data_IF_016392429294
#
_entry.id   IF_016392429294
#
_cell.length_a   1.000
_cell.length_b   1.000
_cell.length_c   1.000
_cell.angle_alpha   90.00
_cell.angle_beta   90.00
_cell.angle_gamma   90.00
#
_symmetry.space_group_name_H-M   'P 1'
#
loop_
_entity.id
_entity.type
_entity.pdbx_description
1 polymer ?
#
# COMPACT_ATOMS: atom_id res chain seq x y z
N UNK A 1 67.10 37.89 8.61
CA UNK A 1 66.27 38.33 7.32
C UNK A 1 64.91 38.03 7.02
N UNK A 2 63.94 38.22 7.99
CA UNK A 2 62.31 37.14 8.21
C UNK A 2 61.39 37.81 7.27
N UNK A 3 60.75 37.59 6.52
CA UNK A 3 59.96 38.06 5.51
C UNK A 3 58.67 37.27 6.65
N UNK A 4 57.81 37.35 6.77
CA UNK A 4 56.43 37.28 6.96
C UNK A 4 55.55 37.78 5.86
N UNK A 5 54.76 36.72 5.54
CA UNK A 5 53.72 36.78 4.28
C UNK A 5 52.29 36.52 5.33
N UNK A 6 51.58 37.68 4.60
CA UNK A 6 50.21 38.22 5.45
C UNK A 6 48.82 36.85 4.23
N UNK A 7 48.72 36.66 5.37
CA UNK A 7 47.30 35.42 5.55
C UNK A 7 46.17 36.18 5.03
N UNK A 8 46.00 36.12 3.27
CA UNK A 8 44.53 36.58 3.31
C UNK A 8 43.44 36.10 4.11
N UNK A 9 42.29 36.81 4.43
CA UNK A 9 40.67 36.62 5.36
C UNK A 9 40.06 36.44 3.58
N UNK A 10 39.99 35.04 3.84
CA UNK A 10 38.61 34.47 3.06
C UNK A 10 37.58 35.00 3.54
N UNK A 11 36.86 35.74 2.93
CA UNK A 11 35.16 35.84 3.05
C UNK A 11 34.32 34.79 3.05
N UNK A 12 33.79 34.99 4.47
CA UNK A 12 32.63 33.70 4.49
C UNK A 12 31.29 34.24 3.40
N UNK A 13 31.36 33.40 2.50
CA UNK A 13 29.82 33.60 1.79
C UNK A 13 28.89 32.95 2.34
N UNK A 14 27.92 33.51 3.37
CA UNK A 14 26.84 32.88 4.51
C UNK A 14 25.74 32.78 2.97
N UNK A 15 25.76 31.25 2.88
CA UNK A 15 24.84 30.41 2.45
C UNK A 15 23.73 30.43 2.88
N UNK A 16 22.52 31.02 2.52
CA UNK A 16 21.34 31.24 3.00
C UNK A 16 20.51 29.43 2.92
N UNK A 17 21.20 28.74 3.55
CA UNK A 17 20.09 27.83 3.46
C UNK A 17 18.46 27.49 3.63
N UNK A 18 18.31 27.51 2.74
CA UNK A 18 16.78 27.50 1.96
C UNK A 18 15.81 26.53 2.35
N UNK A 19 15.29 26.55 3.78
CA UNK A 19 14.26 25.35 4.41
C UNK A 19 13.18 25.75 3.51
N UNK A 20 13.44 24.99 1.94
CA UNK A 20 11.86 24.51 1.75
C UNK A 20 12.43 22.69 2.12
N UNK A 21 11.64 22.46 2.63
CA UNK A 21 11.12 21.00 3.29
C UNK A 21 9.82 20.76 2.99
N UNK A 22 9.49 19.94 1.91
CA UNK A 22 8.33 19.24 2.26
C UNK A 22 9.20 17.65 2.75
N UNK A 23 8.52 17.86 3.77
CA UNK A 23 8.77 16.61 4.95
C UNK A 23 8.03 15.19 3.59
N UNK A 24 9.13 15.20 2.84
CA UNK A 24 9.25 13.79 2.30
C UNK A 24 9.66 12.67 3.10
N UNK A 25 9.05 11.75 2.84
CA UNK A 25 9.76 10.48 3.83
C UNK A 25 11.12 10.11 2.91
N UNK A 26 12.08 10.92 3.22
CA UNK A 26 13.48 10.76 2.51
C UNK A 26 14.24 9.30 2.75
N UNK A 27 13.96 8.71 3.90
CA UNK A 27 14.49 7.51 4.32
C UNK A 27 13.91 6.82 3.57
N UNK A 28 12.43 6.48 3.70
CA UNK A 28 11.88 5.59 2.55
C UNK A 28 12.30 5.54 1.24
N UNK A 29 12.68 6.62 0.39
CA UNK A 29 12.60 6.36 -1.03
C UNK A 29 14.41 6.19 -1.13
N UNK A 30 14.74 6.16 -0.42
CA UNK A 30 16.65 5.72 -0.08
C UNK A 30 16.47 4.07 -0.46
N UNK A 31 15.60 3.34 0.63
CA UNK A 31 15.63 2.07 0.28
C UNK A 31 14.88 1.74 -0.59
N UNK A 32 13.75 2.56 -0.55
CA UNK A 32 12.70 1.60 -2.11
C UNK A 32 14.00 1.57 -3.63
N UNK A 33 14.80 2.51 -3.82
CA UNK A 33 15.69 3.08 -4.46
C UNK A 33 16.68 1.81 -5.13
N UNK A 34 17.05 1.30 -4.06
CA UNK A 34 17.79 -0.44 -4.11
C UNK A 34 17.18 -1.66 -4.40
N UNK A 35 16.01 -1.67 -3.75
CA UNK A 35 15.23 -3.03 -3.91
C UNK A 35 14.55 -3.12 -5.50
N UNK A 36 13.66 -2.31 -5.82
CA UNK A 36 13.62 -2.23 -7.68
C UNK A 36 14.26 -1.09 -8.35
N UNK A 37 15.79 -1.53 -8.55
CA UNK A 37 16.71 -0.87 -9.08
C UNK A 37 16.19 -0.70 -10.67
N UNK A 38 16.01 0.24 -11.66
CA UNK A 38 15.70 0.18 -13.49
C UNK A 38 16.40 -1.36 -13.94
N UNK A 39 17.91 -1.44 -13.23
CA UNK A 39 18.88 -2.77 -13.49
C UNK A 39 18.14 -4.27 -12.92
N UNK A 40 17.77 -3.94 -11.87
CA UNK A 40 16.83 -5.46 -11.60
C UNK A 40 15.57 -5.48 -12.40
N UNK A 41 14.78 -4.73 -12.18
CA UNK A 41 13.82 -4.23 -13.02
C UNK A 41 14.01 -5.24 -15.16
N UNK A 42 15.29 -4.44 -15.39
CA UNK A 42 16.14 -4.98 -16.72
C UNK A 42 15.97 -6.30 -16.78
N UNK A 43 17.29 -6.56 -15.74
CA UNK A 43 17.58 -8.55 -15.09
C UNK A 43 16.59 -9.32 -15.04
N UNK A 44 15.56 -8.82 -14.42
CA UNK A 44 14.19 -9.98 -14.21
C UNK A 44 13.41 -10.00 -15.52
N UNK A 45 13.34 -8.77 -16.40
CA UNK A 45 12.29 -8.73 -17.52
C UNK A 45 13.08 -9.67 -18.83
N UNK A 46 14.26 -9.76 -18.87
CA UNK A 46 15.10 -10.81 -19.43
C UNK A 46 15.08 -12.05 -19.65
N UNK A 47 14.82 -12.53 -18.67
CA UNK A 47 14.82 -14.14 -18.17
C UNK A 47 13.05 -14.18 -18.06
N UNK A 48 12.66 -13.38 -17.60
CA UNK A 48 11.02 -13.47 -17.35
C UNK A 48 10.38 -12.85 -18.89
N UNK A 49 10.67 -12.27 -19.79
CA UNK A 49 9.69 -12.09 -21.07
C UNK A 49 10.01 -13.24 -21.56
N UNK A 50 10.52 -13.93 -22.25
CA UNK A 50 10.60 -15.00 -23.28
C UNK A 50 9.89 -16.16 -22.42
N UNK A 51 9.90 -16.67 -21.17
CA UNK A 51 9.04 -17.56 -20.80
C UNK A 51 7.75 -17.11 -20.91
N UNK A 52 7.25 -15.44 -20.25
CA UNK A 52 6.01 -15.44 -20.56
C UNK A 52 5.11 -15.17 -21.60
N UNK A 53 5.84 -14.93 -22.93
CA UNK A 53 5.38 -14.64 -23.92
C UNK A 53 4.74 -16.30 -24.92
N UNK A 54 5.72 -17.31 -24.53
CA UNK A 54 5.43 -18.13 -25.16
C UNK A 54 4.36 -19.07 -24.57
N UNK A 55 3.21 -18.71 -25.00
CA UNK A 55 2.15 -19.48 -25.62
C UNK A 55 1.33 -20.10 -24.98
N UNK A 56 1.35 -21.43 -24.88
CA UNK A 56 -0.31 -22.35 -24.81
C UNK A 56 -0.84 -22.49 -22.43
N UNK A 57 -1.76 -22.68 -22.30
CA UNK A 57 -1.37 -22.71 -21.03
C UNK A 57 -0.58 -23.94 -20.28
N UNK A 58 0.16 -23.77 -19.65
CA UNK A 58 0.81 -24.95 -19.20
C UNK A 58 0.10 -26.05 -18.01
N UNK A 59 -0.02 -27.25 -18.33
CA UNK A 59 -0.98 -28.44 -17.73
C UNK A 59 0.33 -29.24 -17.19
N UNK A 60 0.26 -28.59 -15.69
CA UNK A 60 1.18 -29.65 -14.99
C UNK A 60 1.05 -31.20 -14.61
N UNK A 61 1.74 -32.21 -15.06
CA UNK A 61 0.93 -33.51 -14.93
C UNK A 61 1.31 -33.81 -13.22
N UNK A 62 2.44 -33.01 -12.64
CA UNK A 62 2.23 -33.62 -11.21
C UNK A 62 2.37 -32.65 -10.62
N UNK A 63 2.36 -32.44 -9.15
CA UNK A 63 2.80 -31.57 -8.16
C UNK A 63 4.13 -31.03 -8.00
N UNK A 64 5.27 -31.95 -8.30
CA UNK A 64 6.49 -32.22 -8.30
C UNK A 64 7.22 -30.84 -9.24
N UNK A 65 6.52 -31.21 -10.22
CA UNK A 65 6.42 -30.13 -11.71
C UNK A 65 6.08 -28.68 -11.74
N UNK A 66 5.06 -29.26 -10.71
CA UNK A 66 4.67 -27.22 -10.25
C UNK A 66 5.58 -26.74 -9.50
N UNK A 67 5.98 -27.39 -8.38
CA UNK A 67 6.90 -26.94 -7.23
C UNK A 67 8.03 -26.61 -7.51
N UNK A 68 9.18 -26.88 -9.03
CA UNK A 68 9.70 -26.67 -9.46
C UNK A 68 9.95 -25.23 -10.36
N UNK A 69 9.08 -25.35 -10.86
CA UNK A 69 8.28 -24.22 -11.81
C UNK A 69 8.19 -23.35 -10.95
N UNK A 70 7.04 -23.36 -10.12
CA UNK A 70 7.31 -22.01 -8.70
C UNK A 70 8.97 -21.69 -7.95
N UNK A 71 9.49 -22.67 -8.00
CA UNK A 71 11.19 -22.71 -7.01
C UNK A 71 12.00 -21.74 -8.58
N UNK A 72 11.51 -21.59 -9.61
CA UNK A 72 12.50 -20.84 -10.34
C UNK A 72 11.50 -19.72 -10.60
N UNK A 73 10.82 -19.40 -10.77
CA UNK A 73 10.34 -18.10 -10.02
C UNK A 73 10.74 -17.18 -9.05
N UNK A 74 10.49 -18.01 -8.20
CA UNK A 74 10.98 -17.31 -6.96
C UNK A 74 12.29 -17.02 -6.73
N UNK A 75 13.23 -18.22 -7.64
CA UNK A 75 14.88 -18.14 -7.62
C UNK A 75 15.19 -16.77 -8.41
N UNK A 76 14.57 -16.62 -9.42
CA UNK A 76 14.82 -14.91 -10.35
C UNK A 76 14.39 -14.33 -9.58
N UNK A 77 13.22 -14.20 -9.14
CA UNK A 77 12.38 -12.95 -8.07
C UNK A 77 13.93 -12.64 -7.02
N UNK A 78 14.25 -13.79 -6.33
CA UNK A 78 15.28 -13.65 -5.48
C UNK A 78 16.42 -12.85 -5.95
N UNK A 79 17.30 -13.52 -7.39
CA UNK A 79 18.18 -13.09 -7.81
C UNK A 79 18.44 -11.55 -8.09
N UNK A 80 17.04 -11.19 -8.82
CA UNK A 80 16.94 -10.42 -9.11
C UNK A 80 16.53 -9.10 -8.43
N UNK A 81 16.41 -9.57 -6.92
CA UNK A 81 15.81 -8.52 -5.93
C UNK A 81 14.68 -7.86 -6.41
N UNK A 82 13.77 -8.73 -6.89
CA UNK A 82 12.25 -8.37 -7.26
C UNK A 82 10.78 -8.55 -6.48
N UNK A 83 10.39 -8.26 -5.79
CA UNK A 83 9.25 -8.54 -5.20
C UNK A 83 8.30 -9.73 -5.74
N UNK A 84 8.42 -11.04 -5.36
CA UNK A 84 7.20 -11.63 -6.50
C UNK A 84 6.17 -11.31 -5.89
N UNK A 85 5.02 -11.20 -7.29
CA UNK A 85 3.80 -11.26 -7.33
C UNK A 85 2.64 -12.12 -7.82
N UNK A 86 1.81 -12.58 -7.05
CA UNK A 86 0.76 -13.47 -7.64
C UNK A 86 0.49 -13.22 -9.57
N UNK A 87 0.42 -12.04 -10.22
CA UNK A 87 0.47 -11.80 -11.56
C UNK A 87 1.45 -12.48 -12.41
N UNK A 88 2.97 -11.73 -11.84
CA UNK A 88 3.50 -12.11 -12.53
C UNK A 88 3.71 -13.78 -12.14
N UNK A 89 3.82 -14.61 -11.11
CA UNK A 89 3.74 -16.20 -11.11
C UNK A 89 2.13 -16.85 -12.16
N UNK A 90 1.58 -15.98 -12.15
CA UNK A 90 0.72 -16.81 -12.75
C UNK A 90 0.78 -16.45 -14.22
N UNK A 91 1.31 -15.24 -14.73
CA UNK A 91 2.26 -15.16 -15.94
C UNK A 91 3.18 -16.38 -16.49
N UNK A 92 3.90 -16.34 -15.31
CA UNK A 92 5.34 -17.23 -15.70
C UNK A 92 4.78 -18.54 -15.66
N UNK A 93 3.47 -18.95 -15.25
CA UNK A 93 3.18 -20.61 -14.87
C UNK A 93 2.03 -20.34 -16.49
N UNK A 94 2.18 -19.43 -16.88
CA UNK A 94 0.80 -19.41 -18.08
C UNK A 94 -0.34 -19.73 -17.85
N UNK A 95 -0.77 -19.33 -16.80
CA UNK A 95 -2.41 -19.40 -16.48
C UNK A 95 -2.84 -18.18 -15.47
N UNK A 96 -4.10 -18.09 -15.40
CA UNK A 96 -4.68 -16.87 -14.85
C UNK A 96 -4.62 -17.04 -13.23
N UNK A 97 -4.88 -15.69 -13.00
CA UNK A 97 -4.83 -15.66 -11.81
C UNK A 97 -5.73 -16.53 -10.34
N UNK A 98 -7.08 -16.44 -11.54
CA UNK A 98 -8.25 -17.22 -11.11
C UNK A 98 -7.80 -18.78 -10.40
N UNK A 99 -7.14 -19.12 -11.35
CA UNK A 99 -6.67 -20.73 -11.95
C UNK A 99 -5.73 -20.84 -10.41
N UNK A 100 -5.22 -20.37 -9.92
CA UNK A 100 -4.42 -20.09 -9.08
C UNK A 100 -5.26 -20.12 -7.88
N UNK A 101 -6.12 -18.99 -7.85
CA UNK A 101 -7.23 -19.22 -6.26
C UNK A 101 -8.22 -20.38 -6.05
N UNK A 102 -8.60 -20.87 -7.71
CA UNK A 102 -9.21 -21.72 -7.42
C UNK A 102 -8.55 -23.42 -7.02
N UNK A 103 -7.63 -23.55 -7.61
CA UNK A 103 -6.68 -24.55 -7.11
C UNK A 103 -6.45 -24.47 -5.77
N UNK A 104 -5.67 -23.40 -5.05
CA UNK A 104 -5.58 -22.92 -3.65
C UNK A 104 -6.82 -23.23 -2.95
N UNK A 105 -8.39 -22.82 -3.28
CA UNK A 105 -9.34 -23.21 -2.57
C UNK A 105 -10.29 -24.39 -2.97
N UNK A 106 -9.68 -25.38 -3.63
CA UNK A 106 -9.98 -26.59 -3.92
C UNK A 106 -9.31 -27.28 -3.35
N UNK A 107 -9.95 -28.52 -2.08
CA UNK A 107 -9.32 -29.02 -1.39
C UNK A 107 -8.93 -30.63 -1.87
N UNK A 108 -9.50 -30.57 -2.86
CA UNK A 108 -9.76 -32.17 -3.92
C UNK A 108 -8.88 -31.79 -4.78
N UNK A 109 -8.18 -30.46 -5.32
CA UNK A 109 -6.83 -30.56 -6.29
C UNK A 109 -5.29 -30.68 -5.42
N UNK A 110 -5.21 -31.62 -6.15
CA UNK A 110 -3.79 -31.87 -5.44
C UNK A 110 -2.68 -30.80 -5.55
N UNK A 111 -2.58 -29.73 -6.16
CA UNK A 111 -1.85 -28.88 -6.43
C UNK A 111 -2.38 -27.57 -5.39
N UNK A 112 -3.34 -28.30 -4.58
CA UNK A 112 -4.08 -26.86 -3.25
C UNK A 112 -2.97 -26.31 -2.36
N UNK A 113 -2.60 -27.25 -1.86
CA UNK A 113 -1.07 -26.99 -1.13
C UNK A 113 0.08 -26.28 -1.61
N UNK A 114 0.49 -26.33 -3.00
CA UNK A 114 1.26 -25.88 -3.32
C UNK A 114 1.23 -24.77 -3.62
N UNK A 115 0.17 -24.22 -4.36
CA UNK A 115 -0.56 -22.78 -4.74
C UNK A 115 -0.88 -21.78 -3.65
N UNK A 116 -1.10 -22.50 -2.33
CA UNK A 116 -1.72 -21.84 -0.45
C UNK A 116 -0.32 -21.34 -0.69
N UNK A 117 0.65 -22.28 -0.62
CA UNK A 117 2.48 -21.70 0.04
C UNK A 117 2.92 -20.62 -0.73
N UNK A 118 2.77 -20.63 -2.69
CA UNK A 118 2.77 -19.92 -3.47
C UNK A 118 2.45 -18.12 -3.20
N UNK A 119 0.53 -18.39 -3.00
CA UNK A 119 0.21 -17.83 -2.46
C UNK A 119 1.05 -16.82 -1.12
N UNK A 120 1.17 -17.56 -0.12
CA UNK A 120 1.76 -17.12 1.34
C UNK A 120 2.98 -16.65 1.26
N UNK A 121 3.92 -16.95 0.10
CA UNK A 121 5.25 -16.15 0.15
C UNK A 121 5.44 -15.28 -0.59
N UNK A 122 4.05 -15.05 -1.82
CA UNK A 122 4.15 -13.85 -2.37
C UNK A 122 3.66 -12.67 -0.90
N UNK A 123 2.73 -12.93 -0.33
CA UNK A 123 2.28 -12.11 0.76
C UNK A 123 3.12 -11.82 1.79
N UNK A 124 3.96 -13.01 2.04
CA UNK A 124 5.38 -12.47 3.07
C UNK A 124 6.28 -11.65 2.69
N UNK A 125 6.73 -11.66 1.20
CA UNK A 125 7.58 -11.05 0.74
C UNK A 125 7.17 -9.89 0.34
N UNK A 126 5.49 -9.42 -0.35
CA UNK A 126 5.10 -8.04 -0.22
C UNK A 126 5.42 -7.04 1.62
N UNK A 127 4.60 -7.83 2.52
CA UNK A 127 4.79 -7.66 3.78
C UNK A 127 6.42 -7.24 4.36
N UNK A 128 7.01 -8.02 4.33
CA UNK A 128 8.52 -8.03 4.75
C UNK A 128 9.01 -6.51 3.90
N UNK A 129 8.98 -6.61 2.58
CA UNK A 129 9.15 -5.02 1.95
C UNK A 129 8.26 -4.02 2.31
N UNK A 130 7.01 -3.96 3.07
CA UNK A 130 6.55 -2.96 3.58
C UNK A 130 7.39 -2.52 4.94
N UNK A 131 7.66 -3.70 5.76
CA UNK A 131 7.88 -3.64 7.01
C UNK A 131 9.75 -2.75 6.88
N UNK A 132 10.12 -3.38 6.00
CA UNK A 132 11.45 -2.59 5.54
C UNK A 132 11.15 -1.43 4.77
N UNK A 133 10.29 -0.80 4.51
CA UNK A 133 10.14 0.43 4.00
C UNK A 133 10.61 0.12 2.57
N UNK A 134 10.58 -1.22 1.82
CA UNK A 134 10.75 -1.38 0.16
C UNK A 134 9.89 -1.19 -0.55
N UNK A 135 8.38 -1.29 0.16
CA UNK A 135 6.76 -1.10 -0.65
C UNK A 135 6.62 0.25 0.44
N UNK A 136 5.94 0.98 -0.96
CA UNK A 136 4.96 1.81 -0.38
C UNK A 136 3.97 0.95 0.70
N UNK A 137 3.52 1.84 1.96
CA UNK A 137 2.62 1.28 2.54
C UNK A 137 1.15 1.32 2.50
N UNK A 138 0.98 2.64 1.89
CA UNK A 138 -0.24 2.40 0.89
C UNK A 138 -0.65 1.91 -0.50
N UNK A 139 0.61 0.67 -0.95
CA UNK A 139 0.69 -0.18 -2.25
C UNK A 139 0.62 -1.18 -1.43
N UNK A 140 0.89 -1.45 -0.13
CA UNK A 140 0.80 -2.51 0.67
C UNK A 140 -0.59 -2.60 1.14
N UNK A 141 -1.22 -1.95 1.46
CA UNK A 141 -2.09 -1.85 2.36
C UNK A 141 -3.33 -2.26 0.62
N UNK A 142 -3.22 -1.57 -0.60
CA UNK A 142 -3.95 -1.53 -1.73
C UNK A 142 -4.16 -2.87 -1.95
N UNK A 143 -2.97 -3.74 -2.51
CA UNK A 143 -2.24 -4.67 -2.73
C UNK A 143 -2.96 -5.89 -1.44
N UNK A 144 -2.58 -5.85 -0.25
CA UNK A 144 -3.12 -6.82 0.62
C UNK A 144 -4.96 -6.86 0.48
N UNK A 145 -5.56 -5.84 0.87
CA UNK A 145 -7.51 -5.79 0.46
C UNK A 145 -7.12 -6.51 -1.17
N UNK A 146 -6.32 -6.31 -1.88
CA UNK A 146 -7.31 -6.91 -3.02
C UNK A 146 -6.40 -8.40 -3.81
N UNK A 147 -5.31 -8.61 -3.13
CA UNK A 147 -5.04 -10.13 -3.17
C UNK A 147 -5.28 -11.23 -2.23
N UNK A 148 -5.27 -10.33 -0.51
CA UNK A 148 -5.34 -11.30 0.30
C UNK A 148 -5.78 -11.38 1.48
N UNK A 149 -7.05 -10.38 0.99
CA UNK A 149 -8.48 -10.38 1.54
C UNK A 149 -8.00 -9.70 2.77
N UNK A 150 -7.36 -8.97 2.90
CA UNK A 150 -7.39 -7.77 4.54
C UNK A 150 -8.20 -7.28 4.35
N UNK A 151 -8.97 -6.87 5.26
CA UNK A 151 -10.07 -6.22 5.92
C UNK A 151 -9.85 -5.37 6.97
N UNK A 152 -10.24 -4.03 6.62
CA UNK A 152 -10.52 -3.48 7.92
C UNK A 152 -11.95 -3.60 8.75
N UNK A 153 -11.86 -4.65 9.59
CA UNK A 153 -13.32 -4.84 10.41
C UNK A 153 -13.01 -3.91 11.35
N UNK A 154 -13.74 -2.07 11.38
CA UNK A 154 -14.67 -1.60 11.69
C UNK A 154 -15.81 -2.23 12.08
N UNK A 155 -16.13 -2.97 13.11
CA UNK A 155 -17.60 -2.93 13.47
C UNK A 155 -18.15 -1.60 13.66
N UNK A 156 -18.65 -0.97 13.02
CA UNK A 156 -19.24 0.36 13.72
C UNK A 156 -20.94 -0.13 13.92
N UNK A 157 -20.67 -0.74 14.97
CA UNK A 157 -22.09 -1.01 15.85
C UNK A 157 -23.63 0.57 15.50
N UNK A 158 -23.58 0.80 14.49
CA UNK A 158 -24.69 1.37 14.64
C UNK A 158 -25.80 1.09 14.98
N UNK A 159 -25.80 1.83 16.59
CA UNK A 159 -27.10 1.53 17.25
C UNK A 159 -28.28 2.57 16.84
N UNK A 160 -29.12 2.29 16.57
CA UNK A 160 -30.24 2.96 16.18
C UNK A 160 -30.72 3.85 17.16
N UNK A 161 -30.53 4.95 17.09
CA UNK A 161 -31.21 6.30 17.56
C UNK A 161 -32.38 5.43 18.63
N UNK A 162 -32.27 5.03 19.90
CA UNK A 162 -33.84 4.53 20.29
C UNK A 162 -34.88 6.17 19.93
N UNK A 163 -35.65 5.34 20.44
CA UNK A 163 -36.97 6.74 20.15
C UNK A 163 -36.46 7.48 21.06
N UNK A 164 -36.20 7.23 22.31
CA UNK A 164 -35.87 7.97 23.79
C UNK A 164 -34.82 9.09 23.26
N UNK A 165 -33.44 9.41 22.20
CA UNK A 165 -32.58 10.29 21.88
C UNK A 165 -33.50 11.34 20.72
N UNK A 166 -34.51 11.08 20.31
CA UNK A 166 -35.31 11.62 19.43
C UNK A 166 -36.32 12.56 20.28
N UNK A 167 -36.76 12.02 21.38
CA UNK A 167 -37.82 12.35 22.44
C UNK A 167 -36.95 13.61 23.00
N UNK A 168 -35.77 13.35 23.61
CA UNK A 168 -34.92 14.15 24.08
C UNK A 168 -34.58 15.18 23.33
N UNK A 169 -34.63 15.53 21.47
CA UNK A 169 -34.32 16.09 20.68
C UNK A 169 -35.44 17.16 20.95
N UNK A 170 -36.53 16.41 20.50
CA UNK A 170 -37.43 17.47 20.96
C UNK A 170 -37.98 18.18 21.98
N UNK A 171 -37.65 17.62 22.74
CA UNK A 171 -37.69 18.27 24.35
C UNK A 171 -36.93 19.46 24.61
N UNK A 172 -35.74 19.68 23.79
CA UNK A 172 -34.72 20.41 24.03
C UNK A 172 -35.03 21.86 23.00
N UNK A 173 -35.15 21.21 21.49
CA UNK A 173 -35.83 21.92 21.04
C UNK A 173 -37.39 23.17 21.07
N UNK A 174 -37.96 22.21 21.52
CA UNK A 174 -39.39 22.83 22.66
C UNK A 174 -39.03 23.95 23.79
N UNK A 175 -37.67 23.63 24.40
CA UNK A 175 -36.95 24.20 25.75
C UNK A 175 -36.61 25.40 25.00
N UNK A 176 -35.85 25.74 24.46
CA UNK A 176 -35.06 26.55 23.03
C UNK A 176 -36.77 27.31 22.44
N UNK A 177 -37.03 26.24 22.00
CA UNK A 177 -37.98 27.98 21.23
C UNK A 177 -39.13 28.54 22.53
N UNK A 178 -39.64 28.17 23.36
CA UNK A 178 -39.79 28.40 25.13
C UNK A 178 -38.64 29.84 25.19
N UNK A 179 -37.69 29.36 25.55
CA UNK A 179 -36.39 30.47 25.51
C UNK A 179 -36.54 31.62 24.85
N UNK A 180 -36.86 31.71 23.36
CA UNK A 180 -36.86 32.59 22.46
C UNK A 180 -38.66 33.55 22.44
N UNK A 181 -39.19 32.57 22.91
CA UNK A 181 -40.61 33.38 22.89
C UNK A 181 -40.66 34.25 24.00
N UNK A 182 -40.01 33.36 25.41
CA UNK A 182 -40.02 34.56 26.57
C UNK A 182 -38.66 35.45 26.99
N UNK A 183 -37.74 35.32 26.06
CA UNK A 183 -36.90 36.40 25.29
C UNK A 183 -37.70 37.78 24.18
N UNK A 184 -38.53 37.73 24.75
CA UNK A 184 -39.62 39.13 23.68
C UNK A 184 -38.49 40.33 23.57
N UNK A 185 -38.03 40.33 22.47
CA UNK A 185 -37.20 41.39 22.12
C UNK A 185 -38.15 42.29 21.40
N UNK A 186 -38.47 43.36 21.76
CA UNK A 186 -39.43 44.63 21.04
C UNK A 186 -38.93 44.62 19.62
N UNK A 187 -39.66 44.71 18.64
CA UNK A 187 -39.08 45.26 17.38
C UNK A 187 -39.43 46.73 17.96
N UNK A 188 -38.06 46.63 17.33
CA UNK A 188 -37.37 47.97 17.05
C UNK A 188 -37.52 48.29 15.71
N UNK A 189 -38.62 49.04 15.78
CA UNK A 189 -39.95 50.25 14.79
C UNK A 189 -38.55 51.11 14.12
N UNK A 190 -37.95 50.52 12.67
CA UNK A 190 -37.28 51.84 12.09
C UNK A 190 -38.24 52.82 10.84
N UNK A 191 -38.18 54.09 11.95
CA UNK A 191 -38.34 55.04 11.54
C UNK A 191 -37.41 55.79 10.46
N UNK A 192 -38.15 55.75 8.94
CA UNK A 192 -37.26 56.21 7.92
C UNK A 192 -37.54 57.81 7.74
N UNK A 193 -35.86 58.34 7.95
CA UNK A 193 -36.04 59.51 8.05
C UNK A 193 -34.90 60.19 6.56
#
# INVERSE_FOLDING_TARGET
MIFVARSDIASSNGEKKTIAQGRGNSIANKKTSNYMSQENVKAFSKEFMPKAITGRPYKWDNVDELVNEIGDYLDLCTRTSVIPTITSLATWLHCDRDTIYNHANNPNSPFSACFKNAINTCHLSLENGAIDGAVNSVVYIFMGKNYFSLRDDRNITVTPATSDSLTNSQETMDAIQKQIEEENIPNAEFTEH
#
